data_IF_079178938076
#
_entry.id   IF_079178938076
#
_cell.length_a   1.000
_cell.length_b   1.000
_cell.length_c   1.000
_cell.angle_alpha   90.00
_cell.angle_beta   90.00
_cell.angle_gamma   90.00
#
_symmetry.space_group_name_H-M   'P 1'
#
loop_
_entity.id
_entity.type
_entity.pdbx_description
1 polymer ?
#
# COMPACT_ATOMS: atom_id res chain seq x y z
N UNK A 1 7.21 19.34 -20.96
CA UNK A 1 7.31 18.19 -21.27
C UNK A 1 8.37 17.55 -20.99
N UNK A 2 9.40 17.50 -21.33
CA UNK A 2 10.81 16.86 -21.05
C UNK A 2 10.86 16.34 -19.28
N UNK A 3 10.64 17.58 -18.40
CA UNK A 3 10.78 16.98 -17.19
C UNK A 3 9.51 16.12 -16.97
N UNK A 4 8.80 15.80 -17.12
CA UNK A 4 7.64 14.57 -16.66
C UNK A 4 8.33 13.29 -17.40
N UNK A 5 8.78 13.66 -18.72
CA UNK A 5 9.30 11.98 -19.45
C UNK A 5 10.38 11.72 -18.71
N UNK A 6 11.41 12.49 -18.14
CA UNK A 6 12.39 12.21 -17.38
C UNK A 6 12.46 11.55 -15.71
N UNK A 7 11.08 12.19 -15.23
CA UNK A 7 10.44 11.44 -13.78
C UNK A 7 10.27 10.02 -13.88
N UNK A 8 9.28 9.85 -15.44
CA UNK A 8 8.86 8.93 -15.89
C UNK A 8 9.81 7.81 -16.28
N UNK A 9 11.13 8.43 -16.44
CA UNK A 9 11.89 7.16 -17.30
C UNK A 9 12.53 6.69 -16.15
N UNK A 10 13.29 7.42 -14.79
CA UNK A 10 13.43 7.18 -13.92
C UNK A 10 12.74 6.27 -12.67
N UNK A 11 11.48 6.14 -12.84
CA UNK A 11 10.18 5.41 -12.79
C UNK A 11 10.39 4.38 -13.17
N UNK A 12 10.09 4.20 -14.39
CA UNK A 12 10.47 2.85 -15.16
C UNK A 12 11.43 1.76 -14.73
N UNK A 13 12.73 3.02 -14.79
CA UNK A 13 14.16 1.91 -14.47
C UNK A 13 13.70 1.74 -12.94
N UNK A 14 13.53 2.18 -12.04
CA UNK A 14 13.42 1.82 -10.45
C UNK A 14 12.22 0.84 -10.07
N UNK A 15 11.31 0.65 -11.01
CA UNK A 15 10.21 -0.35 -10.99
C UNK A 15 10.97 -1.68 -11.81
N UNK A 16 11.59 -1.61 -12.55
CA UNK A 16 12.25 -3.06 -13.63
C UNK A 16 13.44 -3.69 -13.06
N UNK A 17 14.24 -2.77 -12.28
CA UNK A 17 15.72 -3.04 -11.17
C UNK A 17 15.45 -3.36 -10.05
N UNK A 18 14.23 -3.26 -9.66
CA UNK A 18 13.57 -3.29 -8.10
C UNK A 18 14.52 -3.02 -7.17
N UNK A 19 15.28 -2.06 -7.08
CA UNK A 19 16.88 -1.49 -6.37
C UNK A 19 15.85 -1.01 -5.16
N UNK A 20 14.83 -0.94 -5.10
CA UNK A 20 14.08 -0.17 -4.02
C UNK A 20 12.43 -0.86 -3.49
N UNK A 21 12.38 -0.79 -2.65
CA UNK A 21 10.75 -1.60 -1.95
C UNK A 21 10.03 -0.84 -2.60
N UNK A 22 9.03 -2.11 -3.52
CA UNK A 22 7.37 -1.01 -4.39
C UNK A 22 7.26 -0.08 -3.98
N UNK A 23 6.92 -0.14 -2.24
CA UNK A 23 6.08 1.57 -1.99
C UNK A 23 7.06 2.49 -1.71
N UNK A 24 8.65 2.45 -1.68
CA UNK A 24 9.60 3.35 -1.30
C UNK A 24 10.07 4.23 -3.00
N UNK A 25 9.97 3.44 -4.18
CA UNK A 25 9.58 4.00 -5.33
C UNK A 25 8.63 4.54 -5.37
N UNK A 26 7.62 4.30 -5.29
CA UNK A 26 6.11 4.67 -5.31
C UNK A 26 6.37 6.01 -4.88
N UNK A 27 6.94 6.47 -3.69
CA UNK A 27 6.78 7.53 -3.28
C UNK A 27 7.70 8.83 -4.12
N UNK A 28 8.70 8.21 -4.78
CA UNK A 28 9.85 9.55 -5.08
C UNK A 28 8.90 10.73 -5.78
N UNK A 29 8.10 9.75 -6.85
CA UNK A 29 7.74 11.04 -7.45
C UNK A 29 6.70 12.18 -6.52
N UNK A 30 6.73 11.97 -5.38
CA UNK A 30 6.18 12.90 -4.43
C UNK A 30 6.84 13.65 -4.11
N UNK A 31 8.21 13.59 -4.25
CA UNK A 31 9.13 14.28 -3.91
C UNK A 31 9.49 15.11 -5.15
N UNK A 32 10.01 14.44 -6.56
CA UNK A 32 10.46 14.91 -7.49
C UNK A 32 9.43 16.07 -8.22
N UNK A 33 8.05 15.46 -8.16
CA UNK A 33 7.25 16.65 -9.10
C UNK A 33 7.62 17.65 -8.28
N UNK A 34 6.98 18.21 -6.99
CA UNK A 34 7.26 19.92 -6.44
C UNK A 34 9.39 20.01 -6.72
N UNK A 35 10.07 19.32 -6.53
CA UNK A 35 11.38 19.93 -6.71
C UNK A 35 11.67 20.15 -8.16
N UNK A 36 10.93 19.48 -9.26
CA UNK A 36 10.99 20.24 -10.81
C UNK A 36 9.84 21.20 -10.81
N UNK A 37 8.99 21.58 -9.96
CA UNK A 37 8.17 22.44 -10.42
C UNK A 37 7.10 21.83 -11.51
N UNK A 38 7.05 20.66 -11.60
CA UNK A 38 6.20 19.87 -12.28
C UNK A 38 4.26 20.25 -12.07
N UNK A 39 4.35 20.07 -10.75
CA UNK A 39 3.18 20.27 -10.33
C UNK A 39 3.07 20.59 -7.94
N UNK A 40 1.92 21.36 -7.93
CA UNK A 40 2.50 21.70 -6.17
C UNK A 40 2.71 20.65 -5.32
N UNK A 41 3.22 20.93 -4.21
CA UNK A 41 3.49 19.93 -3.14
C UNK A 41 1.77 18.89 -2.60
N UNK A 42 0.48 20.42 -3.01
CA UNK A 42 -0.55 19.93 -2.52
C UNK A 42 -1.34 19.05 -3.52
N UNK A 43 -1.37 19.46 -4.35
CA UNK A 43 -1.71 18.69 -5.67
C UNK A 43 -1.05 17.16 -5.74
N UNK A 44 0.42 17.07 -5.80
CA UNK A 44 0.87 15.31 -6.03
C UNK A 44 0.76 14.88 -4.79
N UNK A 45 0.52 15.24 -3.12
CA UNK A 45 0.38 14.58 -1.89
C UNK A 45 -1.21 14.29 -2.41
N UNK A 46 -2.07 14.88 -2.85
CA UNK A 46 -3.75 14.41 -3.28
C UNK A 46 -3.93 13.76 -3.89
N UNK A 47 -2.96 13.23 -4.96
CA UNK A 47 -2.94 11.98 -5.72
C UNK A 47 -2.39 10.48 -4.97
N UNK A 48 -1.76 11.33 -3.85
CA UNK A 48 -1.33 10.01 -3.36
C UNK A 48 -1.90 9.31 -2.10
N UNK A 49 -2.57 10.29 -1.54
CA UNK A 49 -3.53 9.97 -0.09
C UNK A 49 -5.41 10.22 -0.72
N UNK A 50 -5.51 9.53 -1.95
CA UNK A 50 -7.03 8.96 -2.22
C UNK A 50 -7.37 8.11 -1.51
N UNK A 51 -8.86 8.46 -1.12
CA UNK A 51 -9.63 7.75 -0.25
C UNK A 51 -9.55 6.07 -0.36
N UNK A 52 -8.91 5.63 -1.71
CA UNK A 52 -9.14 4.38 -2.35
C UNK A 52 -7.39 3.74 -1.42
N UNK A 53 -6.41 4.93 -1.33
CA UNK A 53 -5.24 4.40 -0.90
C UNK A 53 -5.18 4.15 0.71
N UNK A 54 -6.20 5.03 1.17
CA UNK A 54 -6.53 5.05 2.43
C UNK A 54 -7.68 3.90 3.13
N UNK A 55 -8.16 3.33 2.59
CA UNK A 55 -8.91 2.26 2.74
C UNK A 55 -7.81 1.09 2.62
N UNK A 56 -6.84 0.72 1.68
CA UNK A 56 -6.17 -0.17 1.43
C UNK A 56 -5.22 -0.30 3.12
N UNK A 57 -5.02 1.09 3.18
CA UNK A 57 -3.60 1.33 4.36
C UNK A 57 -4.66 0.57 5.55
N UNK A 58 -6.08 0.94 5.83
CA UNK A 58 -6.97 0.59 7.05
C UNK A 58 -6.96 -0.59 7.34
N UNK A 59 -7.25 -1.35 6.30
CA UNK A 59 -7.68 -2.54 5.88
C UNK A 59 -6.34 -3.57 6.14
N UNK A 60 -5.28 -3.26 6.09
CA UNK A 60 -3.99 -3.70 6.54
C UNK A 60 -3.47 -3.43 7.78
N UNK A 61 -3.79 -2.05 8.34
CA UNK A 61 -3.82 -2.40 9.83
C UNK A 61 -4.54 -3.01 10.50
N UNK A 62 -5.80 -3.25 9.88
CA UNK A 62 -7.02 -4.10 10.68
C UNK A 62 -6.68 -5.84 10.75
N UNK A 63 -6.03 -5.70 9.18
CA UNK A 63 -5.36 -6.93 9.48
C UNK A 63 -4.14 -7.46 9.95
N UNK A 64 -3.43 -6.60 10.35
CA UNK A 64 -2.56 -7.30 11.45
C UNK A 64 -2.77 -6.43 13.01
N UNK A 65 -4.13 -6.10 13.60
CA UNK A 65 -4.67 -6.06 14.45
C UNK A 65 -5.19 -6.85 14.86
N UNK A 66 -5.92 -7.50 13.83
CA UNK A 66 -6.79 -9.02 13.93
C UNK A 66 -5.66 -10.22 14.18
N UNK A 67 -4.36 -9.99 13.61
CA UNK A 67 -3.56 -10.66 14.01
C UNK A 67 -2.83 -10.63 15.46
N UNK A 68 -2.43 -9.70 15.75
CA UNK A 68 -1.65 -9.65 17.21
C UNK A 68 -2.94 -9.59 18.41
N UNK A 69 -4.29 -9.64 17.54
CA UNK A 69 -5.54 -10.03 18.80
C UNK A 69 -5.50 -11.21 18.88
N UNK A 70 -4.83 -12.41 18.09
CA UNK A 70 -5.09 -13.62 18.26
C UNK A 70 -6.72 -13.89 17.44
N UNK A 71 -7.45 -13.34 17.19
CA UNK A 71 -8.96 -13.37 16.72
C UNK A 71 -8.81 -14.37 15.68
N UNK A 72 -7.68 -14.44 14.85
CA UNK A 72 -8.14 -15.39 14.05
C UNK A 72 -8.38 -16.71 14.34
N UNK A 73 -7.43 -16.82 15.78
CA UNK A 73 -7.10 -18.47 15.78
C UNK A 73 -8.52 -18.78 16.40
N UNK A 74 -8.95 -17.53 17.33
CA UNK A 74 -10.09 -17.88 18.32
C UNK A 74 -11.53 -18.15 17.27
N UNK A 75 -11.56 -17.52 16.08
CA UNK A 75 -12.79 -17.55 15.15
C UNK A 75 -12.23 -19.35 14.65
N UNK A 76 -11.37 -19.49 14.00
CA UNK A 76 -10.90 -20.71 13.45
C UNK A 76 -11.13 -21.84 14.72
N UNK A 77 -10.48 -21.69 16.07
CA UNK A 77 -10.85 -23.16 16.62
C UNK A 77 -12.91 -23.29 17.08
N UNK A 78 -13.50 -22.41 16.99
CA UNK A 78 -14.88 -22.24 17.52
C UNK A 78 -15.07 -22.74 16.14
N UNK A 79 -14.94 -22.30 14.74
CA UNK A 79 -15.28 -23.58 13.45
C UNK A 79 -14.83 -24.75 13.45
N UNK A 80 -14.07 -25.12 14.28
CA UNK A 80 -13.37 -26.75 14.46
C UNK A 80 -14.67 -27.25 15.40
N UNK A 81 -14.84 -26.79 16.53
CA UNK A 81 -15.21 -26.95 17.61
C UNK A 81 -17.12 -27.37 16.86
N UNK A 82 -17.46 -26.12 15.94
CA UNK A 82 -19.15 -26.38 15.66
C UNK A 82 -19.20 -27.47 15.30
N UNK A 83 -18.08 -27.91 13.59
CA UNK A 83 -18.28 -29.12 12.81
C UNK A 83 -17.77 -29.96 13.48
N UNK A 84 -16.59 -30.14 14.11
CA UNK A 84 -15.71 -31.04 14.68
C UNK A 84 -16.79 -32.01 15.39
N UNK A 85 -17.97 -31.26 16.04
CA UNK A 85 -18.63 -32.06 17.68
C UNK A 85 -19.52 -32.50 16.62
N UNK A 86 -19.93 -32.44 15.05
CA UNK A 86 -20.85 -33.04 13.93
C UNK A 86 -20.43 -34.59 13.44
N UNK A 87 -19.72 -35.59 14.12
CA UNK A 87 -19.07 -36.43 13.35
C UNK A 87 -20.37 -37.84 13.89
N UNK A 88 -21.49 -37.31 13.29
CA UNK A 88 -22.55 -38.34 13.28
C UNK A 88 -23.20 -38.46 11.73
#
# INVERSE_FOLDING_TARGET
MYRCLYVVAVMAMFWVTEVLPLPITGMIPVVLYPLMGILSTSNTTDCYMNDTTMMFLGSLVIAVVIENSGLHMRVALLIIKMIGCSHR
#
